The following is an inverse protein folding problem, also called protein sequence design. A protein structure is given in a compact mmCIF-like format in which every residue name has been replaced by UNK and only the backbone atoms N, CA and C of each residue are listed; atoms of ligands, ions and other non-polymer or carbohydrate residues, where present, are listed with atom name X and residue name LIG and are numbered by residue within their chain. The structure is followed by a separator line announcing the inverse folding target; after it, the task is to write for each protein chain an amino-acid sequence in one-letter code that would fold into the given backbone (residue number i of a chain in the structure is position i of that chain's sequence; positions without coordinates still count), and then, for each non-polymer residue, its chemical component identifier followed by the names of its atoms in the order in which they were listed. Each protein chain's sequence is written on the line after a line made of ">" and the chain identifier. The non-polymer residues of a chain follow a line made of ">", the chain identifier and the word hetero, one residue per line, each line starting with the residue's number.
data_IF_965071789741
#
_entry.id   IF_965071789741
#
_cell.length_a   1.000
_cell.length_b   1.000
_cell.length_c   1.000
_cell.angle_alpha   90.00
_cell.angle_beta   90.00
_cell.angle_gamma   90.00
#
_symmetry.space_group_name_H-M   'P 1'
#
loop_
_entity.id
_entity.type
_entity.pdbx_description
1 polymer ?
#
# COMPACT_ATOMS: atom_id res chain seq x y z
N UNK A 1 -2.05 -40.34 3.13
CA UNK A 1 -3.20 -38.71 2.80
C UNK A 1 -4.56 -39.11 2.78
N UNK A 2 -5.76 -39.06 3.99
CA UNK A 2 -6.99 -39.48 3.79
C UNK A 2 -7.83 -38.66 2.44
N UNK A 3 -8.84 -39.86 1.84
CA UNK A 3 -8.96 -39.23 0.70
C UNK A 3 -9.86 -38.35 0.90
N UNK A 4 -10.38 -37.68 2.05
CA UNK A 4 -11.24 -36.52 2.18
C UNK A 4 -10.09 -35.20 2.04
N UNK A 5 -8.97 -35.18 2.88
CA UNK A 5 -7.59 -34.50 2.48
C UNK A 5 -7.37 -34.46 1.08
N UNK A 6 -7.25 -35.17 0.38
CA UNK A 6 -7.17 -35.14 -1.50
C UNK A 6 -7.77 -34.74 -1.72
N UNK A 7 -9.10 -34.58 -2.14
CA UNK A 7 -10.20 -33.85 -2.61
C UNK A 7 -10.16 -32.39 -1.82
N UNK A 8 -10.20 -31.92 -0.72
CA UNK A 8 -9.83 -30.82 -0.50
C UNK A 8 -9.02 -30.23 -0.80
N UNK A 9 -7.68 -30.54 -0.63
CA UNK A 9 -6.00 -30.06 -1.60
C UNK A 9 -6.57 -29.83 -3.17
N UNK A 10 -7.21 -30.76 -4.02
CA UNK A 10 -7.07 -30.96 -4.85
C UNK A 10 -8.25 -29.41 -5.28
N UNK A 11 -9.41 -29.87 -4.61
CA UNK A 11 -10.31 -28.52 -4.88
C UNK A 11 -9.98 -27.04 -4.81
N UNK A 12 -9.14 -26.91 -3.55
CA UNK A 12 -8.64 -25.49 -3.56
C UNK A 12 -7.71 -25.54 -4.99
N UNK A 13 -7.39 -26.15 -5.16
CA UNK A 13 -6.28 -25.44 -6.74
C UNK A 13 -7.09 -25.04 -8.10
N UNK A 14 -8.66 -25.92 -7.74
CA UNK A 14 -9.52 -25.91 -9.07
C UNK A 14 -10.31 -24.37 -8.64
N UNK A 15 -10.22 -24.28 -7.82
CA UNK A 15 -11.11 -22.73 -7.28
C UNK A 15 -10.01 -21.46 -7.02
N UNK A 16 -8.61 -21.89 -6.98
CA UNK A 16 -7.80 -21.08 -7.36
C UNK A 16 -7.38 -20.61 -8.69
N UNK A 17 -7.66 -21.82 -9.58
CA UNK A 17 -7.85 -21.31 -11.52
C UNK A 17 -8.82 -20.87 -11.69
N UNK A 18 -9.92 -21.13 -11.33
CA UNK A 18 -11.00 -21.04 -12.23
C UNK A 18 -11.86 -19.79 -11.33
N UNK A 19 -11.86 -19.85 -10.60
CA UNK A 19 -12.28 -18.81 -9.35
C UNK A 19 -13.52 -19.63 -8.97
N UNK A 20 -14.28 -19.13 -7.62
CA UNK A 20 -15.09 -20.16 -6.84
C UNK A 20 -16.31 -19.87 -7.51
N UNK A 21 -16.91 -18.96 -8.01
CA UNK A 21 -18.89 -19.19 -8.40
C UNK A 21 -18.53 -19.97 -9.82
N UNK A 22 -16.89 -19.99 -10.68
CA UNK A 22 -17.08 -20.85 -11.57
C UNK A 22 -16.95 -22.04 -12.15
N UNK A 23 -15.98 -22.40 -10.40
CA UNK A 23 -15.85 -24.51 -10.32
C UNK A 23 -17.42 -25.42 -10.26
N UNK A 24 -17.22 -26.48 -10.55
CA UNK A 24 -18.16 -27.13 -10.70
C UNK A 24 -17.81 -28.41 -9.29
N UNK A 25 -18.49 -29.57 -9.11
CA UNK A 25 -18.43 -30.73 -8.84
C UNK A 25 -17.63 -31.33 -9.44
N UNK A 26 -18.31 -31.19 -10.70
CA UNK A 26 -17.63 -32.50 -11.60
C UNK A 26 -15.98 -32.03 -12.29
N UNK A 27 -15.89 -30.84 -11.90
CA UNK A 27 -14.73 -29.99 -12.14
C UNK A 27 -13.45 -30.43 -11.01
N UNK A 28 -14.24 -30.50 -9.52
CA UNK A 28 -13.22 -31.13 -8.83
C UNK A 28 -13.12 -32.70 -8.70
N UNK A 29 -13.95 -33.22 -9.15
CA UNK A 29 -13.95 -34.76 -9.37
C UNK A 29 -13.48 -35.26 -10.85
N UNK A 30 -12.64 -34.63 -11.72
CA UNK A 30 -12.08 -34.59 -12.94
C UNK A 30 -10.43 -34.65 -12.30
N UNK A 31 -10.17 -32.79 -11.30
CA UNK A 31 -9.13 -33.01 -10.42
C UNK A 31 -8.84 -34.09 -9.42
N UNK A 32 -9.48 -34.33 -8.92
CA UNK A 32 -9.76 -35.57 -8.44
C UNK A 32 -8.75 -37.12 -8.93
N UNK A 33 -9.71 -37.29 -10.01
CA UNK A 33 -9.83 -38.28 -10.43
C UNK A 33 -10.77 -39.37 -10.29
N UNK A 34 -12.03 -39.16 -9.86
CA UNK A 34 -12.70 -39.87 -9.19
C UNK A 34 -14.00 -39.30 -9.79
N UNK A 35 -15.03 -40.44 -9.43
CA UNK A 35 -16.48 -40.23 -10.42
C UNK A 35 -17.35 -38.89 -9.48
N UNK A 36 -18.06 -38.59 -9.87
CA UNK A 36 -18.81 -37.38 -9.00
C UNK A 36 -19.65 -37.87 -7.79
N UNK A 37 -20.21 -38.73 -8.38
CA UNK A 37 -20.69 -39.52 -6.88
C UNK A 37 -19.69 -40.05 -5.89
N UNK A 38 -18.69 -40.57 -6.18
CA UNK A 38 -17.95 -40.49 -4.92
C UNK A 38 -17.44 -39.28 -3.85
N UNK A 39 -17.61 -37.68 -4.46
CA UNK A 39 -17.29 -36.80 -3.89
C UNK A 39 -18.58 -36.35 -3.11
N UNK A 40 -20.18 -36.85 -3.49
CA UNK A 40 -21.06 -36.70 -2.81
C UNK A 40 -21.11 -37.56 -1.39
N UNK A 41 -20.38 -38.78 -1.47
CA UNK A 41 -19.91 -39.64 -0.19
C UNK A 41 -18.98 -38.81 0.78
N UNK A 42 -18.15 -37.83 0.44
CA UNK A 42 -18.09 -36.82 1.59
C UNK A 42 -18.07 -35.68 1.56
N UNK A 43 -18.96 -34.75 0.75
CA UNK A 43 -19.25 -33.33 0.74
C UNK A 43 -20.29 -33.75 0.48
N UNK A 44 -21.50 -32.61 0.61
CA UNK A 44 -22.83 -32.80 -0.08
C UNK A 44 -22.71 -31.56 -0.81
N UNK A 45 -22.15 -30.82 -1.17
CA UNK A 45 -21.99 -29.31 -1.98
C UNK A 45 -20.52 -29.32 -1.89
N UNK A 46 -20.61 -27.90 -3.49
CA UNK A 46 -19.16 -27.36 -3.79
C UNK A 46 -18.96 -26.48 -2.10
N UNK A 47 -19.82 -25.91 -2.03
CA UNK A 47 -19.69 -24.84 -0.77
C UNK A 47 -19.26 -25.53 0.24
N UNK A 48 -19.32 -26.76 0.82
CA UNK A 48 -19.03 -27.65 1.61
C UNK A 48 -17.98 -27.58 1.72
N UNK A 49 -17.44 -28.42 0.60
CA UNK A 49 -16.08 -28.60 -0.07
C UNK A 49 -15.45 -27.13 0.43
N UNK A 50 -15.47 -25.88 0.00
CA UNK A 50 -14.87 -24.72 0.33
C UNK A 50 -15.06 -24.16 1.24
N UNK A 51 -15.92 -24.36 2.39
CA UNK A 51 -16.17 -24.19 3.70
C UNK A 51 -14.77 -24.76 4.49
N UNK A 52 -14.88 -26.51 4.24
CA UNK A 52 -13.90 -27.07 5.07
C UNK A 52 -12.26 -26.96 4.41
N UNK A 53 -12.58 -26.17 3.00
CA UNK A 53 -11.06 -25.88 2.82
C UNK A 53 -10.80 -24.51 3.78
N UNK A 54 -11.86 -23.67 3.81
CA UNK A 54 -11.17 -21.79 4.80
C UNK A 54 -11.21 -22.55 6.04
N UNK A 55 -12.02 -23.39 6.52
CA UNK A 55 -12.09 -23.37 7.91
C UNK A 55 -10.98 -23.32 9.19
N UNK A 56 -9.83 -24.33 8.94
CA UNK A 56 -9.06 -24.86 9.77
C UNK A 56 -8.20 -23.31 9.17
N UNK A 57 -7.71 -22.35 7.52
CA UNK A 57 -6.98 -21.59 7.94
C UNK A 57 -8.04 -19.95 8.87
N UNK A 58 -8.71 -20.15 8.82
CA UNK A 58 -9.73 -19.09 9.32
C UNK A 58 -9.42 -19.33 10.98
N UNK A 59 -9.50 -20.53 11.35
CA UNK A 59 -8.97 -20.91 13.13
C UNK A 59 -7.31 -20.44 12.96
N UNK A 60 -6.61 -21.11 12.25
CA UNK A 60 -5.18 -20.36 12.17
C UNK A 60 -4.95 -18.88 12.60
N UNK A 61 -5.59 -18.42 11.65
CA UNK A 61 -5.67 -16.59 11.68
C UNK A 61 -5.98 -16.32 13.12
N UNK A 62 -7.03 -16.38 13.37
CA UNK A 62 -7.51 -15.96 14.68
C UNK A 62 -6.35 -16.90 16.08
N UNK A 63 -6.24 -17.83 16.14
CA UNK A 63 -5.30 -18.61 16.69
C UNK A 63 -3.96 -17.50 17.21
N UNK A 64 -3.20 -17.38 16.15
CA UNK A 64 -2.15 -16.74 16.04
C UNK A 64 -2.47 -15.05 16.12
N UNK A 65 -3.36 -14.59 15.78
CA UNK A 65 -3.95 -13.27 16.27
C UNK A 65 -4.18 -13.26 17.32
N UNK A 66 -4.52 -14.06 18.12
CA UNK A 66 -4.91 -13.82 19.56
C UNK A 66 -3.48 -13.91 20.33
N UNK A 67 -2.42 -15.17 19.55
CA UNK A 67 -0.85 -14.94 20.45
C UNK A 67 -0.13 -13.85 19.95
N UNK A 68 -0.41 -12.87 19.35
CA UNK A 68 0.00 -11.71 19.14
C UNK A 68 -0.68 -10.73 19.91
N UNK A 69 -1.79 -10.70 20.23
CA UNK A 69 -2.58 -10.10 21.25
C UNK A 69 -2.02 -10.24 22.59
N UNK A 70 -1.96 -11.19 22.97
CA UNK A 70 -1.46 -11.61 24.21
C UNK A 70 -0.08 -11.74 24.51
N UNK A 71 0.67 -11.59 23.52
CA UNK A 71 2.11 -11.16 23.32
C UNK A 71 2.85 -9.46 24.33
N UNK A 72 3.51 -10.07 25.24
CA UNK A 72 4.67 -8.46 25.53
C UNK A 72 4.81 -8.05 25.16
N UNK A 73 4.65 -7.39 23.71
CA UNK A 73 5.17 -6.74 22.66
C UNK A 73 4.18 -5.30 22.90
N UNK A 74 4.83 -4.38 22.54
CA UNK A 74 3.66 -3.15 22.51
C UNK A 74 3.07 -2.86 21.09
N UNK A 75 2.03 -2.02 21.31
CA UNK A 75 1.17 -1.54 20.15
C UNK A 75 1.04 -1.78 18.50
N UNK A 76 2.84 -1.07 18.35
CA UNK A 76 2.97 -1.43 16.83
C UNK A 76 3.23 -2.55 16.10
N UNK A 77 4.57 -3.04 17.41
CA UNK A 77 4.99 -4.56 16.69
C UNK A 77 4.10 -5.20 16.90
N UNK A 78 2.62 -5.13 17.78
CA UNK A 78 1.62 -6.20 17.45
C UNK A 78 0.79 -5.89 16.03
N UNK A 79 0.66 -4.41 15.91
CA UNK A 79 0.00 -4.36 14.39
C UNK A 79 0.68 -4.71 13.23
N UNK A 80 2.09 -4.27 13.56
CA UNK A 80 3.18 -5.15 12.12
C UNK A 80 3.23 -6.57 12.17
N UNK A 81 3.19 -7.47 13.40
CA UNK A 81 2.71 -9.16 13.86
C UNK A 81 1.60 -9.30 12.61
N UNK A 82 0.37 -8.72 13.27
CA UNK A 82 -0.78 -9.10 12.64
C UNK A 82 -1.34 -8.59 11.38
N UNK A 83 -0.46 -7.85 10.28
CA UNK A 83 -0.13 -7.52 8.96
C UNK A 83 0.32 -8.46 8.66
N UNK A 84 1.67 -8.83 9.05
CA UNK A 84 2.75 -9.86 8.09
C UNK A 84 1.97 -11.20 8.19
N UNK A 85 1.02 -11.42 9.59
CA UNK A 85 0.85 -12.67 10.02
C UNK A 85 -0.48 -12.93 8.78
N UNK A 86 -1.23 -11.68 8.89
CA UNK A 86 -2.46 -11.98 7.90
C UNK A 86 -1.96 -11.94 6.13
N UNK A 87 -0.86 -11.49 6.24
CA UNK A 87 -0.16 -11.03 4.30
C UNK A 87 0.69 -12.54 4.19
N UNK A 88 1.11 -13.00 5.19
CA UNK A 88 2.18 -14.32 5.17
C UNK A 88 1.90 -15.37 5.05
N UNK A 89 0.28 -15.44 6.05
CA UNK A 89 -0.62 -17.06 6.05
C UNK A 89 -1.26 -16.93 4.38
N UNK A 90 -0.71 -15.86 3.46
CA UNK A 90 -0.16 -16.19 1.85
C UNK A 90 0.58 -17.22 1.39
N UNK A 91 -0.39 -18.63 0.86
CA UNK A 91 0.10 -19.97 0.21
C UNK A 91 -0.78 -19.67 -1.70
N UNK A 92 -0.11 -19.90 -2.65
CA UNK A 92 -0.97 -19.71 -3.96
C UNK A 92 -2.85 -20.30 -3.50
N UNK A 93 -2.98 -20.97 -2.55
CA UNK A 93 -4.06 -21.27 -1.87
C UNK A 93 -4.75 -20.30 -1.46
N UNK A 94 -4.36 -19.34 -1.17
CA UNK A 94 -4.70 -18.17 0.06
C UNK A 94 -5.14 -17.22 -0.56
N UNK A 95 -5.58 -17.02 -1.81
CA UNK A 95 -6.13 -15.69 -2.66
C UNK A 95 -7.91 -16.01 -2.11
N UNK A 96 -7.98 -17.54 -1.93
CA UNK A 96 -9.60 -18.12 -1.99
C UNK A 96 -10.25 -17.51 -0.88
N UNK A 97 -9.49 -17.31 0.17
CA UNK A 97 -10.02 -16.58 1.65
C UNK A 97 -10.29 -15.29 1.95
N UNK A 98 -9.05 -14.77 1.11
CA UNK A 98 -9.48 -13.19 1.51
C UNK A 98 -10.43 -13.04 -0.19
N UNK A 99 -10.55 -13.21 -1.28
CA UNK A 99 -11.29 -13.10 -2.76
C UNK A 99 -12.88 -13.55 -1.94
N UNK A 100 -13.07 -14.61 -1.41
CA UNK A 100 -14.08 -15.29 0.04
C UNK A 100 -14.76 -14.07 0.53
N UNK A 101 -14.21 -13.62 1.02
CA UNK A 101 -14.64 -12.68 2.51
C UNK A 101 -15.03 -11.44 2.00
N UNK A 102 -14.65 -11.30 1.26
CA UNK A 102 -15.02 -9.93 -0.13
C UNK A 102 -16.16 -10.03 -0.88
N UNK A 103 -16.77 -11.09 -0.45
CA UNK A 103 -17.83 -11.82 -1.14
C UNK A 103 -19.41 -12.07 -0.36
N UNK A 104 -19.46 -11.69 0.65
CA UNK A 104 -20.39 -12.07 1.46
C UNK A 104 -21.34 -13.01 1.47
N UNK A 105 -22.28 -12.52 -0.29
CA UNK A 105 -23.86 -12.97 0.23
C UNK A 105 -23.73 -14.20 -0.97
N UNK A 106 -22.82 -14.77 -1.72
CA UNK A 106 -23.08 -15.75 -2.97
C UNK A 106 -22.00 -17.43 -2.59
N UNK A 107 -21.65 -17.62 -1.32
CA UNK A 107 -20.68 -18.38 -0.93
C UNK A 107 -21.02 -19.34 0.31
N UNK A 108 -21.97 -18.59 1.08
CA UNK A 108 -22.81 -18.84 2.41
C UNK A 108 -24.00 -19.63 2.29
N UNK A 109 -24.41 -20.97 2.33
CA UNK A 109 -25.43 -21.43 2.49
C UNK A 109 -25.95 -21.70 4.21
N UNK A 110 -26.75 -22.31 4.36
CA UNK A 110 -27.43 -22.47 6.25
C UNK A 110 -26.54 -23.60 6.76
N UNK A 111 -25.23 -24.27 6.33
CA UNK A 111 -24.48 -25.48 6.63
C UNK A 111 -24.22 -25.16 7.89
N UNK A 112 -23.87 -26.03 9.00
CA UNK A 112 -22.94 -25.82 9.88
C UNK A 112 -21.46 -24.96 10.07
N UNK A 113 -20.94 -25.42 8.71
CA UNK A 113 -19.73 -25.19 8.20
C UNK A 113 -19.76 -24.18 7.74
N UNK A 114 -20.67 -23.25 7.44
CA UNK A 114 -21.03 -21.86 7.08
C UNK A 114 -21.55 -20.58 7.84
N UNK A 115 -22.29 -21.63 8.62
CA UNK A 115 -22.02 -21.02 9.88
C UNK A 115 -20.92 -20.85 11.56
N UNK A 116 -20.24 -21.35 11.00
CA UNK A 116 -18.73 -21.98 11.96
C UNK A 116 -17.99 -20.89 11.12
N UNK A 117 -17.77 -21.60 9.63
CA UNK A 117 -16.38 -19.63 9.10
C UNK A 117 -17.00 -18.40 9.58
N UNK A 118 -18.69 -17.96 9.27
CA UNK A 118 -19.07 -16.53 9.58
C UNK A 118 -18.38 -16.44 10.89
N UNK A 119 -18.82 -17.39 11.92
CA UNK A 119 -18.14 -17.09 13.34
C UNK A 119 -16.69 -16.77 13.23
N UNK A 120 -15.79 -17.59 12.71
CA UNK A 120 -14.24 -17.48 12.89
C UNK A 120 -14.24 -16.00 12.24
N UNK A 121 -14.78 -15.75 10.66
CA UNK A 121 -14.57 -14.22 10.18
C UNK A 121 -15.45 -13.08 11.62
N UNK A 122 -16.09 -13.35 12.08
CA UNK A 122 -16.54 -12.34 13.19
C UNK A 122 -15.41 -12.19 14.02
N UNK A 123 -14.94 -13.46 14.57
CA UNK A 123 -14.31 -13.11 15.86
C UNK A 123 -12.41 -12.69 14.98
N UNK A 124 -11.83 -13.21 14.21
CA UNK A 124 -10.95 -12.20 13.09
C UNK A 124 -11.30 -10.57 13.21
N UNK A 125 -12.45 -10.26 13.35
CA UNK A 125 -12.66 -8.63 12.71
C UNK A 125 -13.41 -8.58 14.51
N UNK A 126 -13.23 -8.80 15.70
CA UNK A 126 -13.39 -8.80 16.84
C UNK A 126 -11.70 -8.57 17.18
N UNK A 127 -11.03 -9.29 16.83
CA UNK A 127 -9.52 -9.53 17.30
C UNK A 127 -8.80 -8.76 16.86
N UNK A 128 -8.86 -7.72 15.74
CA UNK A 128 -8.50 -6.70 15.04
C UNK A 128 -9.06 -5.80 15.67
N UNK A 129 -10.44 -5.84 15.94
CA UNK A 129 -10.91 -4.49 16.42
C UNK A 129 -10.36 -4.43 18.27
N UNK A 130 -9.67 -5.42 18.98
CA UNK A 130 -9.06 -5.43 20.25
C UNK A 130 -7.46 -5.08 20.25
N UNK A 131 -7.10 -5.59 19.05
CA UNK A 131 -5.68 -4.86 18.73
C UNK A 131 -5.35 -3.32 18.71
N UNK A 132 -6.41 -2.94 17.96
CA UNK A 132 -6.48 -1.47 17.82
C UNK A 132 -6.92 -0.49 18.89
N UNK A 133 -8.15 -1.45 19.96
CA UNK A 133 -8.61 -0.94 20.95
C UNK A 133 -7.22 -1.07 22.60
N UNK A 134 -6.86 -1.93 22.27
CA UNK A 134 -5.06 -1.86 23.33
C UNK A 134 -4.34 -1.02 23.48
N UNK A 135 -4.21 -0.43 21.51
CA UNK A 135 -3.00 0.34 21.63
C UNK A 135 -3.72 1.64 21.93
N UNK A 136 -5.00 2.11 21.87
CA UNK A 136 -5.64 3.46 22.28
C UNK A 136 -6.03 3.24 24.14
N UNK A 137 -6.04 1.93 24.43
CA UNK A 137 -5.80 2.03 26.25
C UNK A 137 -4.20 2.19 26.92
N UNK A 138 -3.77 1.96 26.26
CA UNK A 138 -2.05 1.74 26.26
C UNK A 138 -1.74 2.99 25.94
N UNK A 139 -2.41 4.05 25.48
CA UNK A 139 -2.04 5.21 24.50
C UNK A 139 -1.09 5.64 23.66
N UNK A 140 -0.68 4.42 22.55
CA UNK A 140 -0.45 4.96 21.39
C UNK A 140 -0.92 5.07 20.05
N UNK A 141 -2.01 4.87 20.44
CA UNK A 141 -2.74 4.67 19.54
C UNK A 141 -4.34 5.90 18.99
N UNK A 142 -4.30 6.40 18.63
CA UNK A 142 -5.13 7.88 18.66
C UNK A 142 -6.73 6.94 19.53
N UNK A 143 -7.31 7.43 20.36
CA UNK A 143 -8.21 7.19 20.81
C UNK A 143 -9.70 7.93 20.38
N UNK A 144 -9.29 8.61 19.43
CA UNK A 144 -10.57 9.58 18.29
C UNK A 144 -10.61 8.76 17.78
N UNK A 145 -10.25 7.86 16.79
CA UNK A 145 -10.51 6.97 15.86
C UNK A 145 -11.25 5.84 16.69
N UNK A 146 -12.17 5.70 15.30
CA UNK A 146 -12.98 4.40 15.97
C UNK A 146 -12.66 3.42 15.58
N UNK A 147 -12.18 2.58 17.04
CA UNK A 147 -11.03 1.30 16.59
C UNK A 147 -11.62 0.21 15.67
N UNK A 148 -13.36 0.00 15.38
CA UNK A 148 -13.77 -0.95 14.17
C UNK A 148 -13.51 -0.33 12.96
N UNK A 149 -13.78 0.95 12.46
CA UNK A 149 -13.61 1.16 11.18
C UNK A 149 -11.94 1.41 11.23
N UNK A 150 -10.88 1.69 11.99
CA UNK A 150 -9.87 1.74 11.70
C UNK A 150 -9.62 -0.21 11.11
N UNK A 151 -9.85 -0.88 12.10
CA UNK A 151 -9.48 -2.38 12.00
C UNK A 151 -9.73 -3.16 10.91
N UNK A 152 -11.29 -2.71 9.99
CA UNK A 152 -12.06 -2.91 8.96
C UNK A 152 -11.02 -2.04 7.83
N UNK A 153 -10.61 -1.11 7.83
CA UNK A 153 -9.78 -0.30 7.27
C UNK A 153 -8.74 -0.93 6.70
N UNK A 154 -7.74 -1.55 7.54
CA UNK A 154 -6.87 -2.36 7.52
C UNK A 154 -6.67 -3.83 6.91
N UNK A 155 -7.99 -4.06 7.24
CA UNK A 155 -8.06 -5.75 6.90
C UNK A 155 -8.48 -5.32 5.34
N UNK A 156 -9.15 -4.26 4.97
CA UNK A 156 -9.76 -4.45 4.05
C UNK A 156 -8.69 -3.96 2.92
N UNK A 157 -7.39 -3.39 3.24
CA UNK A 157 -6.23 -2.69 2.44
C UNK A 157 -5.59 -4.49 1.84
N UNK A 158 -5.52 -4.90 3.33
CA UNK A 158 -4.74 -6.51 3.39
C UNK A 158 -5.51 -6.95 2.33
N UNK A 159 -6.72 -7.88 2.29
CA UNK A 159 -7.70 -8.53 1.72
C UNK A 159 -7.48 -8.15 0.02
N UNK A 160 -7.58 -6.46 -0.39
CA UNK A 160 -7.39 -6.06 -1.77
C UNK A 160 -5.86 -6.70 -2.15
N UNK A 161 -4.88 -7.09 -1.70
CA UNK A 161 -4.17 -7.58 -2.36
C UNK A 161 -4.29 -8.66 -3.00
N UNK A 162 -5.06 -9.59 -2.80
CA UNK A 162 -5.76 -10.57 -3.56
C UNK A 162 -6.02 -10.40 -4.74
N UNK A 163 -6.37 -9.08 -5.18
CA UNK A 163 -7.24 -8.52 -6.54
C UNK A 163 -5.89 -8.17 -7.75
N UNK A 164 -4.73 -7.89 -7.01
CA UNK A 164 -3.84 -6.90 -7.99
C UNK A 164 -2.42 -7.84 -8.05
N UNK A 165 -1.98 -8.22 -6.70
CA UNK A 165 -0.73 -8.60 -6.31
C UNK A 165 -0.79 -10.22 -7.04
N UNK A 166 0.26 -10.66 -7.89
CA UNK A 166 1.08 -11.46 -8.48
C UNK A 166 1.98 -12.04 -8.16
N UNK A 167 2.41 -12.72 -7.42
CA UNK A 167 3.91 -13.05 -6.71
C UNK A 167 4.60 -13.79 -8.39
N UNK A 168 4.10 -14.02 -9.05
CA UNK A 168 4.65 -14.32 -9.94
C UNK A 168 5.34 -13.81 -11.09
N UNK A 169 4.69 -12.32 -11.31
CA UNK A 169 5.42 -11.18 -11.82
C UNK A 169 6.08 -10.81 -11.09
N UNK A 170 6.93 -10.61 -10.26
CA UNK A 170 8.48 -10.24 -9.88
C UNK A 170 8.28 -9.07 -9.62
N UNK A 171 7.35 -7.89 -9.55
CA UNK A 171 7.80 -6.05 -9.71
C UNK A 171 7.90 -5.93 -8.22
N UNK A 172 7.04 -6.55 -6.90
CA UNK A 172 7.52 -6.13 -6.17
C UNK A 172 7.28 -7.17 -4.95
N UNK A 173 7.93 -7.13 -3.77
CA UNK A 173 8.42 -8.83 -2.94
C UNK A 173 6.85 -8.51 -1.73
N UNK A 174 6.40 -9.85 -1.59
CA UNK A 174 5.71 -10.05 -0.46
C UNK A 174 5.78 -8.95 1.06
N UNK A 175 7.56 -9.32 1.38
CA UNK A 175 8.23 -8.33 2.26
C UNK A 175 8.09 -7.02 1.98
N UNK A 176 8.45 -6.00 1.06
CA UNK A 176 8.19 -4.98 0.75
C UNK A 176 6.61 -4.40 0.99
N UNK A 177 5.22 -5.42 0.56
CA UNK A 177 4.41 -5.15 0.53
C UNK A 177 3.88 -4.79 2.69
N UNK A 178 4.35 -6.22 2.79
CA UNK A 178 4.40 -6.20 4.17
C UNK A 178 4.65 -4.58 5.04
N UNK A 179 5.73 -3.86 5.00
CA UNK A 179 6.20 -3.25 5.33
C UNK A 179 5.89 -1.52 4.71
N UNK A 180 5.06 -1.44 3.47
CA UNK A 180 4.38 -0.66 3.07
C UNK A 180 3.37 -0.26 3.96
N UNK A 181 2.43 -1.39 4.02
CA UNK A 181 0.62 -1.39 4.82
C UNK A 181 1.03 -1.42 5.96
N UNK A 182 2.34 -1.80 6.32
CA UNK A 182 2.34 -1.68 7.92
C UNK A 182 2.61 -0.37 8.71
N UNK A 183 3.17 0.41 7.26
CA UNK A 183 3.77 1.95 7.90
C UNK A 183 2.62 2.77 8.19
N UNK A 184 1.58 2.16 6.86
CA UNK A 184 0.77 3.01 6.49
C UNK A 184 -0.42 2.89 7.26
N UNK A 185 -0.57 1.74 7.86
CA UNK A 185 -1.55 1.50 8.98
C UNK A 185 -0.88 2.16 10.47
N UNK A 186 -0.01 2.43 10.57
CA UNK A 186 1.10 2.70 12.14
C UNK A 186 0.60 4.08 12.23
N UNK A 187 1.48 4.91 11.35
CA UNK A 187 1.00 5.80 10.59
C UNK A 187 -0.78 6.60 10.96
N UNK A 188 -1.37 6.12 10.09
CA UNK A 188 -2.56 6.56 10.25
C UNK A 188 -3.47 6.37 11.74
N UNK A 189 -2.86 5.63 12.68
CA UNK A 189 -3.28 4.70 14.02
C UNK A 189 -2.75 5.50 15.36
N UNK A 190 -1.23 6.37 15.01
CA UNK A 190 -0.71 6.76 15.83
C UNK A 190 -1.43 8.03 16.43
N UNK A 191 -1.44 8.13 17.61
CA UNK A 191 -2.46 9.20 18.33
C UNK A 191 -1.89 10.64 18.14
N UNK A 192 -3.04 11.43 18.23
CA UNK A 192 -2.59 12.99 18.18
C UNK A 192 -1.52 13.58 19.08
N UNK A 193 -0.28 13.82 19.05
CA UNK A 193 0.60 14.04 20.55
C UNK A 193 1.65 12.91 20.92
N UNK A 194 1.44 11.82 20.31
CA UNK A 194 2.21 10.72 20.28
C UNK A 194 2.67 9.97 18.81
N UNK A 195 3.17 11.48 18.76
CA UNK A 195 4.32 11.10 17.00
C UNK A 195 5.23 9.88 17.32
N UNK A 196 4.98 8.59 16.72
CA UNK A 196 5.91 7.49 15.91
C UNK A 196 7.67 8.08 16.51
N UNK A 197 7.51 9.43 16.86
CA UNK A 197 9.22 9.54 17.44
C UNK A 197 9.78 9.17 18.76
N UNK A 198 8.71 8.39 19.62
CA UNK A 198 9.79 8.16 20.42
C UNK A 198 9.90 7.00 20.99
N UNK A 199 9.64 6.00 20.43
CA UNK A 199 9.99 5.03 20.70
C UNK A 199 10.75 3.36 19.70
N UNK A 200 10.66 3.59 18.33
CA UNK A 200 11.34 2.86 17.88
C UNK A 200 11.94 3.46 16.41
N UNK A 201 13.47 3.37 16.42
CA UNK A 201 14.42 3.94 15.36
C UNK A 201 14.72 5.79 15.33
N UNK A 202 15.77 6.08 15.59
CA UNK A 202 16.60 7.27 15.62
C UNK A 202 16.16 7.77 14.52
N UNK A 203 14.85 8.27 13.89
CA UNK A 203 15.00 9.16 12.72
C UNK A 203 13.76 9.55 12.70
N UNK A 204 14.03 11.09 13.21
CA UNK A 204 13.01 11.72 13.20
C UNK A 204 12.15 12.14 11.76
N UNK A 205 10.76 11.87 11.38
CA UNK A 205 9.96 11.90 10.65
C UNK A 205 10.34 13.40 9.32
N UNK A 206 10.61 12.70 8.54
CA UNK A 206 10.66 14.19 7.27
C UNK A 206 10.32 15.03 7.20
N UNK A 207 9.13 15.04 7.53
CA UNK A 207 8.04 16.41 7.91
C UNK A 207 7.92 17.12 9.08
N UNK A 208 8.41 16.28 10.67
CA UNK A 208 8.50 16.89 11.42
C UNK A 208 9.78 18.02 11.48
N UNK A 209 10.56 17.58 9.82
CA UNK A 209 12.11 18.59 10.06
C UNK A 209 11.81 19.85 9.45
N UNK A 210 11.15 19.77 8.34
CA UNK A 210 10.45 20.79 8.02
C UNK A 210 9.50 22.07 8.60
N UNK A 211 9.93 23.35 9.15
CA UNK A 211 9.05 23.99 9.73
C UNK A 211 7.96 24.30 9.61
N UNK A 212 6.94 24.63 10.53
CA UNK A 212 5.70 24.80 9.68
C UNK A 212 5.39 25.69 8.45
N UNK A 213 6.24 26.77 9.52
CA UNK A 213 6.05 28.23 8.60
C UNK A 213 6.77 28.14 7.19
N UNK A 214 7.66 26.85 6.56
CA UNK A 214 8.24 26.83 5.57
C UNK A 214 7.54 27.04 4.27
N UNK A 215 8.33 28.48 3.33
CA UNK A 215 7.34 28.17 2.23
C UNK A 215 7.44 27.17 1.01
N UNK A 216 8.43 26.10 1.16
CA UNK A 216 8.42 25.02 0.58
C UNK A 216 7.19 24.20 1.06
N UNK A 217 6.30 24.28 2.20
CA UNK A 217 5.34 23.55 2.54
C UNK A 217 4.24 23.94 1.36
N UNK A 218 3.61 25.34 1.56
CA UNK A 218 2.62 25.67 0.57
C UNK A 218 2.91 25.71 -1.01
N UNK A 219 4.47 25.63 -1.28
CA UNK A 219 4.51 25.11 -2.62
C UNK A 219 4.48 23.61 -3.19
N UNK A 220 4.93 22.59 -1.83
CA UNK A 220 4.90 21.02 -2.04
C UNK A 220 3.29 20.86 -2.13
N UNK A 221 2.24 21.60 -1.38
CA UNK A 221 0.63 20.82 -1.26
C UNK A 221 0.10 21.63 -2.93
N UNK A 222 0.68 22.82 -2.88
CA UNK A 222 0.10 23.23 -4.47
C UNK A 222 0.53 22.53 -5.97
N UNK A 223 1.42 22.11 -5.72
CA UNK A 223 2.55 20.74 -6.58
C UNK A 223 1.81 19.71 -6.39
N UNK A 224 1.09 19.37 -5.52
CA UNK A 224 0.53 18.04 -5.31
C UNK A 224 -1.12 17.91 -5.72
N UNK A 225 -1.65 19.07 -5.65
CA UNK A 225 -2.47 19.30 -6.37
C UNK A 225 -2.72 19.44 -7.64
N UNK A 226 -2.23 20.15 -8.37
CA UNK A 226 -1.88 20.39 -9.69
C UNK A 226 -1.31 19.17 -10.50
N UNK A 227 -0.81 18.16 -10.06
CA UNK A 227 -0.48 16.73 -10.41
C UNK A 227 -1.48 15.96 -10.08
N UNK A 228 -2.60 16.37 -9.28
CA UNK A 228 -3.51 15.19 -9.06
C UNK A 228 -4.95 15.60 -9.51
N UNK A 229 -4.63 16.98 -10.39
CA UNK A 229 -5.45 17.33 -11.19
C UNK A 229 -4.94 17.21 -12.76
N UNK A 230 -3.97 16.84 -13.26
CA UNK A 230 -2.99 16.41 -14.11
C UNK A 230 -3.07 14.83 -14.10
N UNK A 231 -3.63 14.28 -12.97
CA UNK A 231 -3.21 12.53 -12.81
C UNK A 231 -3.57 11.93 -14.38
N UNK A 232 -4.92 12.18 -14.98
CA UNK A 232 -5.68 11.28 -15.90
C UNK A 232 -4.28 11.51 -16.86
N UNK A 233 -4.06 12.75 -17.67
CA UNK A 233 -2.74 13.41 -18.36
C UNK A 233 -1.66 12.55 -18.19
N UNK A 234 -0.92 12.36 -17.08
CA UNK A 234 0.22 11.94 -16.45
C UNK A 234 0.22 10.51 -16.79
N UNK A 235 -0.97 9.63 -16.10
CA UNK A 235 -1.02 8.25 -16.80
C UNK A 235 -1.33 7.96 -18.25
N UNK A 236 -2.01 8.18 -18.65
CA UNK A 236 -2.24 8.34 -20.56
C UNK A 236 -0.38 8.49 -21.27
N UNK A 237 0.34 9.39 -20.34
CA UNK A 237 2.11 9.39 -20.76
C UNK A 237 2.77 8.11 -20.23
N UNK A 238 2.17 7.78 -19.66
CA UNK A 238 3.02 6.61 -18.50
C UNK A 238 2.35 5.49 -19.67
N UNK A 239 1.01 5.14 -20.37
CA UNK A 239 0.99 3.83 -21.17
C UNK A 239 1.72 4.43 -22.10
N UNK A 240 1.75 5.53 -23.36
CA UNK A 240 2.21 5.43 -24.50
C UNK A 240 3.81 5.43 -24.45
N UNK A 241 4.61 5.55 -23.28
CA UNK A 241 6.03 5.80 -23.49
C UNK A 241 6.96 5.52 -22.17
N UNK A 242 6.32 3.92 -21.42
CA UNK A 242 6.47 3.19 -20.23
C UNK A 242 6.78 4.53 -19.07
N UNK A 243 6.98 3.51 -18.35
CA UNK A 243 7.47 4.36 -16.61
C UNK A 243 8.94 4.81 -17.00
N UNK A 244 9.69 5.79 -16.24
CA UNK A 244 11.14 6.10 -16.11
C UNK A 244 11.66 5.51 -14.91
N UNK A 245 12.36 5.27 -14.76
CA UNK A 245 13.28 4.71 -13.84
C UNK A 245 13.35 5.85 -12.56
N UNK A 246 12.52 6.82 -12.96
CA UNK A 246 12.47 7.87 -11.66
C UNK A 246 10.98 8.43 -11.89
N UNK A 247 10.18 8.45 -10.68
CA UNK A 247 8.95 8.73 -11.18
C UNK A 247 8.45 10.43 -11.48
N UNK A 248 7.84 10.41 -12.15
CA UNK A 248 7.91 11.86 -12.95
C UNK A 248 7.34 12.89 -11.79
N UNK A 249 6.18 13.08 -10.69
CA UNK A 249 6.40 13.38 -10.14
C UNK A 249 7.71 14.24 -9.04
N UNK A 250 8.54 13.13 -8.83
CA UNK A 250 9.93 13.96 -8.27
C UNK A 250 10.69 14.30 -9.50
N UNK A 251 10.60 13.83 -10.47
CA UNK A 251 11.24 14.80 -11.08
C UNK A 251 10.76 16.28 -11.53
N UNK A 252 9.70 16.19 -12.01
CA UNK A 252 8.96 17.68 -11.62
C UNK A 252 9.18 17.93 -10.35
N UNK A 253 9.31 17.63 -9.14
CA UNK A 253 9.54 18.42 -7.62
C UNK A 253 10.93 18.80 -8.08
N UNK A 254 11.86 17.97 -8.26
CA UNK A 254 13.75 17.99 -8.19
C UNK A 254 13.54 19.27 -9.40
N UNK A 255 12.84 19.20 -10.37
CA UNK A 255 13.47 20.54 -11.09
C UNK A 255 13.11 22.15 -10.14
N UNK A 256 11.95 21.70 -9.86
CA UNK A 256 11.46 23.27 -9.14
C UNK A 256 12.46 23.75 -8.35
N UNK A 257 13.11 23.03 -7.45
CA UNK A 257 14.13 23.02 -6.71
C UNK A 257 15.28 23.62 -7.58
N UNK A 258 15.99 23.92 -8.93
CA UNK A 258 16.98 24.19 -9.48
C UNK A 258 16.31 25.39 -9.88
N UNK A 259 15.07 25.76 -10.15
CA UNK A 259 14.22 27.21 -10.39
C UNK A 259 14.37 27.88 -8.57
N UNK A 260 14.32 27.07 -7.75
CA UNK A 260 13.41 28.09 -6.42
C UNK A 260 14.94 28.34 -5.53
N UNK A 261 16.13 27.30 -5.81
CA UNK A 261 17.58 27.78 -5.30
C UNK A 261 18.57 27.56 -6.02
N UNK A 262 18.37 28.17 -7.25
CA UNK A 262 19.57 28.57 -8.54
C UNK A 262 20.54 27.23 -8.28
N UNK A 263 20.14 26.04 -8.32
CA UNK A 263 20.97 25.35 -8.29
C UNK A 263 21.15 24.95 -9.96
N UNK A 264 22.36 25.11 -10.30
CA UNK A 264 22.83 25.65 -11.44
C UNK A 264 23.28 24.12 -12.37
N UNK A 265 23.40 22.99 -11.88
CA UNK A 265 23.99 22.18 -12.72
C UNK A 265 22.90 20.58 -11.67
N UNK A 266 22.89 19.65 -12.73
CA UNK A 266 22.21 17.74 -12.11
C UNK A 266 23.33 17.52 -11.02
N UNK A 267 24.52 17.83 -11.21
CA UNK A 267 25.47 16.75 -10.41
C UNK A 267 25.38 17.54 -9.08
N UNK A 268 25.31 19.13 -9.22
CA UNK A 268 24.68 19.71 -7.60
C UNK A 268 23.65 19.58 -7.17
N UNK A 269 22.10 19.38 -7.45
CA UNK A 269 21.24 18.78 -7.76
C UNK A 269 21.29 17.69 -6.66
N UNK A 270 21.50 16.52 -7.12
CA UNK A 270 22.21 14.96 -7.12
C UNK A 270 22.64 15.42 -5.41
N UNK A 271 23.81 16.19 -5.36
CA UNK A 271 24.80 16.43 -4.09
C UNK A 271 23.80 16.98 -3.37
N UNK A 272 23.15 17.86 -3.66
CA UNK A 272 22.24 18.42 -2.65
C UNK A 272 21.31 17.91 -2.04
N UNK A 273 20.41 17.14 -2.99
CA UNK A 273 19.34 15.46 -2.73
C UNK A 273 19.70 14.34 -1.68
N UNK A 274 21.63 14.34 -1.90
CA UNK A 274 22.23 13.21 -0.90
C UNK A 274 22.51 13.66 0.25
N UNK A 275 22.53 15.09 0.88
CA UNK A 275 22.28 15.71 2.09
C UNK A 275 21.41 16.27 3.06
N UNK A 276 21.11 17.36 1.85
CA UNK A 276 19.93 18.04 2.14
C UNK A 276 17.81 17.79 2.70
N UNK A 277 18.15 17.14 3.80
CA UNK A 277 16.94 16.65 4.23
C UNK A 277 15.85 17.40 4.12
N UNK A 278 15.56 18.93 3.88
CA UNK A 278 14.81 19.77 3.09
C UNK A 278 14.19 19.23 1.92
N UNK A 279 15.38 19.57 0.88
CA UNK A 279 14.83 19.73 -0.25
C UNK A 279 14.96 18.01 -0.73
N UNK A 280 15.11 16.43 -0.03
CA UNK A 280 15.00 15.12 0.25
C UNK A 280 13.18 15.20 0.79
N UNK A 281 13.02 15.87 1.59
CA UNK A 281 11.89 15.95 1.55
C UNK A 281 10.57 16.62 0.55
N UNK A 282 11.12 17.76 0.20
CA UNK A 282 10.45 18.65 -1.18
C UNK A 282 9.75 17.42 -1.99
N UNK A 283 10.94 16.92 -2.79
CA UNK A 283 11.24 16.16 -3.57
C UNK A 283 10.60 14.77 -3.46
N UNK A 284 9.95 14.44 -2.53
CA UNK A 284 9.59 12.93 -1.86
C UNK A 284 10.54 11.71 -1.64
N UNK A 285 12.42 11.94 -1.52
CA UNK A 285 13.27 11.32 -1.19
C UNK A 285 13.29 11.08 0.66
N UNK A 286 12.62 9.62 0.85
CA UNK A 286 12.73 9.32 2.15
C UNK A 286 13.66 8.17 2.61
N UNK A 287 14.09 8.30 4.54
CA UNK A 287 14.55 7.45 4.48
C UNK A 287 16.61 7.21 3.70
N UNK A 288 17.07 5.94 4.05
CA UNK A 288 18.74 5.77 3.32
C UNK A 288 18.41 5.82 1.84
N UNK A 289 17.36 5.88 0.93
CA UNK A 289 17.80 6.23 -0.49
C UNK A 289 18.35 7.53 -0.90
N UNK A 290 19.23 6.92 -1.95
CA UNK A 290 20.43 7.62 -2.32
C UNK A 290 19.73 8.17 -3.18
N UNK A 291 20.33 9.70 -3.57
CA UNK A 291 20.29 10.83 -4.49
C UNK A 291 20.14 9.73 -5.73
N UNK A 292 19.64 10.15 -6.88
CA UNK A 292 20.02 9.59 -8.46
C UNK A 292 20.99 10.08 -8.68
N UNK A 293 21.82 9.09 -10.27
CA UNK A 293 22.82 9.67 -10.31
C UNK A 293 22.46 10.71 -11.44
N UNK A 294 23.36 11.58 -11.62
CA UNK A 294 23.00 12.81 -12.45
C UNK A 294 22.96 13.07 -13.81
N UNK A 295 23.64 11.28 -14.20
CA UNK A 295 23.78 11.38 -15.76
C UNK A 295 21.94 10.75 -16.30
N UNK A 296 21.08 10.10 -15.13
CA UNK A 296 19.89 8.79 -15.10
C UNK A 296 19.02 10.02 -14.98
N UNK A 297 19.70 11.40 -14.30
CA UNK A 297 18.42 12.22 -13.68
C UNK A 297 18.19 13.66 -15.15
N UNK A 298 19.31 13.61 -15.69
CA UNK A 298 19.86 14.37 -17.07
C UNK A 298 18.84 14.03 -18.06
N UNK A 299 18.73 12.63 -18.35
CA UNK A 299 18.20 11.71 -19.37
C UNK A 299 16.58 11.73 -18.99
N UNK A 300 16.56 11.40 -17.64
CA UNK A 300 15.03 11.29 -17.36
C UNK A 300 14.34 12.57 -17.66
N UNK A 301 14.80 14.19 -17.51
CA UNK A 301 14.88 15.60 -17.36
C UNK A 301 14.11 15.55 -18.54
N UNK A 302 15.32 14.89 -19.83
CA UNK A 302 14.85 15.47 -20.98
C UNK A 302 14.18 15.04 -21.95
N UNK A 303 13.92 13.64 -21.61
CA UNK A 303 12.91 12.65 -21.82
C UNK A 303 11.62 13.15 -21.99
N UNK A 304 10.89 13.72 -20.12
CA UNK A 304 10.17 14.15 -19.20
C UNK A 304 9.80 15.40 -20.27
N UNK A 305 10.46 16.31 -20.50
CA UNK A 305 10.77 17.85 -20.85
C UNK A 305 10.11 18.03 -22.16
N UNK A 306 10.73 16.91 -23.38
CA UNK A 306 10.18 16.82 -24.86
C UNK A 306 8.94 16.42 -24.65
N UNK A 307 8.09 16.21 -23.81
CA UNK A 307 6.27 15.58 -23.84
C UNK A 307 5.80 16.79 -23.64
N UNK A 308 4.77 17.68 -24.40
CA UNK A 308 4.07 18.75 -24.30
C UNK A 308 3.15 19.12 -22.76
N UNK A 309 2.21 17.80 -22.81
CA UNK A 309 1.60 17.58 -21.49
C UNK A 309 2.47 17.53 -20.20
N UNK A 310 3.64 17.08 -20.03
CA UNK A 310 5.15 18.11 -18.93
C UNK A 310 5.28 19.42 -19.17
N UNK A 311 5.31 20.01 -20.02
CA UNK A 311 5.72 21.49 -20.61
C UNK A 311 4.67 22.36 -19.76
N UNK A 312 3.40 22.27 -20.21
CA UNK A 312 2.40 22.34 -19.73
C UNK A 312 1.79 22.40 -18.55
N UNK A 313 2.14 21.52 -17.97
CA UNK A 313 2.38 20.78 -16.34
C UNK A 313 2.94 22.10 -15.23
N UNK A 314 4.03 22.15 -16.45
CA UNK A 314 5.15 22.41 -15.31
C UNK A 314 5.02 24.12 -15.64
N UNK A 315 4.70 24.79 -16.65
CA UNK A 315 4.41 26.03 -17.18
C UNK A 315 3.50 26.81 -16.21
N UNK A 316 2.02 25.94 -15.83
CA UNK A 316 0.97 25.88 -15.19
C UNK A 316 1.35 26.37 -13.87
N UNK A 317 2.66 24.97 -12.88
CA UNK A 317 3.11 25.58 -11.88
C UNK A 317 3.86 26.42 -11.25
N UNK A 318 4.54 26.82 -12.28
CA UNK A 318 5.64 28.31 -12.41
C UNK A 318 4.17 29.42 -11.95
N UNK A 319 3.63 29.41 -12.82
CA UNK A 319 2.60 30.44 -13.45
C UNK A 319 2.10 30.87 -12.03
N UNK A 320 1.39 29.77 -11.36
CA UNK A 320 0.61 29.49 -10.15
C UNK A 320 1.95 29.99 -8.61
N UNK A 321 2.89 29.70 -8.77
CA UNK A 321 3.85 29.88 -8.17
C UNK A 321 3.87 31.58 -7.99
N UNK A 322 3.90 32.17 -9.38
CA UNK A 322 4.20 33.76 -9.52
C UNK A 322 3.40 34.00 -8.41
N UNK A 323 1.71 33.84 -8.96
CA UNK A 323 0.72 34.29 -8.46
C UNK A 323 0.12 34.48 -7.19
N UNK A 324 0.48 33.24 -6.89
CA UNK A 324 0.63 33.04 -5.12
C UNK A 324 2.01 34.22 -4.09
N UNK A 325 2.28 34.92 -4.81
CA UNK A 325 3.39 35.69 -4.25
C UNK A 325 4.34 34.53 -2.96
N UNK A 326 4.25 33.33 -3.09
CA UNK A 326 5.04 32.58 -2.71
C UNK A 326 6.70 31.99 -3.20
N UNK A 327 7.22 32.97 -4.39
CA UNK A 327 8.29 32.97 -5.09
C UNK A 327 9.17 34.00 -3.86
N UNK A 328 8.08 35.19 -3.15
CA UNK A 328 8.86 36.47 -2.78
C UNK A 328 9.74 36.27 -1.19
N UNK A 329 9.41 34.65 -0.78
CA UNK A 329 10.65 34.40 0.02
C UNK A 329 12.01 34.64 -0.10
N UNK A 330 12.48 35.66 1.57
CA UNK A 330 13.67 35.48 1.26
C UNK A 330 15.02 33.98 1.55
N UNK A 331 14.07 33.15 1.35
CA UNK A 331 14.33 31.71 1.49
C UNK A 331 14.72 31.36 0.16
N UNK A 332 14.55 32.01 -0.44
CA UNK A 332 14.56 31.86 -1.99
C UNK A 332 15.86 32.10 -2.55
N UNK A 333 16.73 31.63 -3.26
CA UNK A 333 17.06 32.25 -4.83
C UNK A 333 16.85 31.68 -5.96
N UNK A 334 15.84 32.90 -6.80
CA UNK A 334 15.01 32.13 -8.24
C UNK A 334 16.18 32.36 -9.25
N UNK A 335 16.31 31.26 -9.87
CA UNK A 335 16.66 31.22 -11.00
C UNK A 335 15.80 31.67 -12.46
N UNK A 336 15.88 33.32 -12.48
CA UNK A 336 14.90 33.67 -13.56
C UNK A 336 14.90 33.38 -15.14
N UNK A 337 16.12 32.70 -14.97
CA UNK A 337 16.51 32.14 -16.61
C UNK A 337 15.56 31.01 -16.61
N UNK A 338 15.72 29.27 -15.90
CA UNK A 338 15.13 28.73 -16.00
C UNK A 338 13.49 28.90 -15.40
N UNK A 339 13.38 30.22 -14.68
CA UNK A 339 11.34 30.77 -14.44
C UNK A 339 10.72 30.91 -15.76
N UNK A 340 11.83 31.66 -16.78
CA UNK A 340 11.64 32.09 -17.51
C UNK A 340 11.15 30.95 -18.95
N UNK A 341 12.61 30.18 -18.90
CA UNK A 341 12.97 29.42 -19.75
C UNK A 341 11.50 27.93 -20.04
N UNK A 342 11.07 27.67 -18.78
CA UNK A 342 9.67 26.96 -18.25
C UNK A 342 8.32 27.39 -18.26
N UNK A 343 8.50 28.84 -17.76
CA UNK A 343 7.22 29.23 -17.17
C UNK A 343 6.36 29.73 -18.25
N UNK A 344 7.06 29.86 -19.31
CA UNK A 344 6.45 30.49 -20.84
C UNK A 344 7.65 31.38 -21.70
#
# INVERSE_FOLDING_TARGET
>A
MSREADILRKAAKVFERRGVSRTTIEDIAKEVGIKREAIYYYFKSREEILHSILIPQARSLNTELENILNSGKGPFPKLHAAIKHHLSSFNPSAYLEMTVALREDHFFDDSPKAIELRQLWSENGHLWTALIRQGQEEGDFNPELNPKMVAFGILGMCNWLARWFDPLKGAVSLDEIIEIFSTLASSGVAAHGTTIKDRVSHTVSPDARVPKGHPLRAIREMVTDILVESWDRIEALNAMIGQSSIPRDMLLRAMLLQVLYSIRSDRQLMEQLEHNQLLRWFVGLHGKTHAWDATVFAQNRERLLAQEVIRAILTTTLQRLIESGLLASELFSIDDALLQAWGG
#
